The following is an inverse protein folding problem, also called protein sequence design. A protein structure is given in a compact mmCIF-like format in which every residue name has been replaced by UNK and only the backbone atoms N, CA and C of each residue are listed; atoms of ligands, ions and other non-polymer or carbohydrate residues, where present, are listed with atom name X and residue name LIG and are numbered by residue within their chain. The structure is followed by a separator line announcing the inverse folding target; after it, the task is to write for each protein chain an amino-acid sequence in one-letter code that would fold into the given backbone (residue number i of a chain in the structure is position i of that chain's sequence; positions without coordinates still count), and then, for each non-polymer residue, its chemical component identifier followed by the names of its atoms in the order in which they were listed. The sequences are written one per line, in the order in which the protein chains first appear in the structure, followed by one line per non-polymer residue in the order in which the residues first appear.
data_IF_977608781513
#
_entry.id   IF_977608781513
#
_cell.length_a   1.000
_cell.length_b   1.000
_cell.length_c   1.000
_cell.angle_alpha   90.00
_cell.angle_beta   90.00
_cell.angle_gamma   90.00
#
_symmetry.space_group_name_H-M   'P 1'
#
loop_
_entity.id
_entity.type
_entity.pdbx_description
1 polymer ?
#
# COMPACT_ATOMS: atom_id res chain seq x y z
N UNK A 1 -12.72 -16.47 4.92
CA UNK A 1 -11.29 -15.75 5.71
C UNK A 1 -10.82 -14.40 4.09
N UNK A 2 -10.48 -13.57 4.55
CA UNK A 2 -10.01 -12.63 3.59
C UNK A 2 -8.83 -12.94 3.67
N UNK A 3 -8.37 -12.91 2.39
CA UNK A 3 -6.64 -13.07 2.52
C UNK A 3 -5.75 -11.42 2.37
N UNK A 4 -4.21 -11.78 2.82
CA UNK A 4 -3.90 -10.41 2.65
C UNK A 4 -3.97 -9.80 1.70
N UNK A 5 -4.41 -10.12 0.46
CA UNK A 5 -4.08 -9.14 -0.63
C UNK A 5 -5.69 -8.46 -0.97
N UNK A 6 -6.92 -9.30 -0.30
CA UNK A 6 -7.55 -8.78 -0.07
C UNK A 6 -7.97 -7.17 1.11
N UNK A 7 -7.36 -7.65 1.87
CA UNK A 7 -7.30 -6.61 3.04
C UNK A 7 -6.24 -5.44 2.42
N UNK A 8 -4.94 -5.82 1.76
CA UNK A 8 -4.68 -4.31 1.09
C UNK A 8 -5.54 -3.69 -0.04
N UNK A 9 -5.96 -4.59 -0.80
CA UNK A 9 -7.13 -3.89 -1.71
C UNK A 9 -8.10 -3.38 -1.30
N UNK A 10 -8.91 -3.75 0.13
CA UNK A 10 -9.96 -3.17 0.79
C UNK A 10 -9.54 -1.94 1.43
N UNK A 11 -8.09 -1.86 1.78
CA UNK A 11 -7.92 -0.51 2.53
C UNK A 11 -7.46 0.83 1.68
N UNK A 12 -6.48 0.23 0.47
CA UNK A 12 -6.44 1.49 -0.65
C UNK A 12 -7.73 1.80 -1.55
N UNK A 13 -8.71 0.96 -1.50
CA UNK A 13 -9.93 1.55 -1.31
C UNK A 13 -10.83 2.49 -0.70
N UNK A 14 -10.41 2.29 0.71
CA UNK A 14 -10.76 3.27 2.04
C UNK A 14 -10.42 4.26 1.64
N UNK A 15 -8.72 4.52 1.48
CA UNK A 15 -7.39 5.48 1.71
C UNK A 15 -7.74 6.31 0.32
N UNK A 16 -8.06 5.56 -0.84
CA UNK A 16 -7.83 6.56 -2.26
C UNK A 16 -8.59 6.17 -3.45
N UNK A 17 -9.55 5.13 -2.58
CA UNK A 17 -10.90 4.83 -3.95
C UNK A 17 -10.32 4.17 -5.11
N UNK A 18 -10.29 4.55 -5.80
CA UNK A 18 -9.97 3.86 -7.25
C UNK A 18 -9.16 4.79 -7.65
N UNK A 19 -8.10 5.64 -7.35
CA UNK A 19 -7.01 6.43 -7.73
C UNK A 19 -5.72 5.68 -6.92
N UNK A 20 -4.49 6.28 -7.36
CA UNK A 20 -3.15 6.66 -7.03
C UNK A 20 -3.01 6.53 -5.57
N UNK A 21 -2.69 5.66 -4.94
CA UNK A 21 -2.12 6.02 -3.51
C UNK A 21 -0.29 6.44 -3.65
N UNK A 22 0.31 7.27 -3.47
CA UNK A 22 1.54 7.59 -3.27
C UNK A 22 2.09 7.64 -2.06
N UNK A 23 3.68 7.53 -1.84
CA UNK A 23 4.72 7.53 -0.85
C UNK A 23 5.02 8.44 -0.68
N UNK A 24 5.28 8.93 0.63
CA UNK A 24 6.46 9.95 0.75
C UNK A 24 7.66 9.77 0.37
N UNK A 25 8.06 8.24 0.87
CA UNK A 25 9.00 7.23 1.10
C UNK A 25 8.42 6.12 0.62
N UNK A 26 9.43 5.37 -0.03
CA UNK A 26 9.59 4.14 -1.05
C UNK A 26 9.23 3.12 0.29
N UNK A 27 8.53 2.05 0.04
CA UNK A 27 8.26 0.86 0.59
C UNK A 27 9.62 -0.36 0.28
N UNK A 28 10.67 -0.18 1.01
CA UNK A 28 11.87 -1.27 0.46
C UNK A 28 11.51 -2.63 0.89
N UNK A 29 11.42 -3.22 0.27
CA UNK A 29 11.47 -5.15 0.11
C UNK A 29 12.31 -5.61 -0.03
N UNK A 30 13.67 -6.08 0.56
CA UNK A 30 14.43 -6.86 0.74
C UNK A 30 13.68 -8.07 -0.20
N UNK A 31 14.07 -9.02 -0.83
CA UNK A 31 13.91 -10.28 -1.16
C UNK A 31 15.27 -11.28 -0.87
N UNK A 32 16.17 -11.12 -0.89
CA UNK A 32 17.34 -11.71 -0.35
C UNK A 32 18.49 -10.70 0.90
N UNK A 33 19.23 -10.98 1.15
CA UNK A 33 20.58 -10.34 1.74
C UNK A 33 21.12 -9.49 0.66
N UNK A 34 21.43 -10.47 -0.36
CA UNK A 34 22.89 -9.54 -1.92
C UNK A 34 21.82 -8.85 -2.99
N UNK A 35 20.48 -9.05 -2.59
CA UNK A 35 19.93 -8.20 -3.64
C UNK A 35 19.63 -6.72 -3.71
N UNK A 36 19.41 -5.59 -4.56
CA UNK A 36 19.51 -4.41 -4.39
C UNK A 36 17.56 -4.41 -3.85
N UNK A 37 17.16 -3.79 -3.14
CA UNK A 37 15.70 -3.66 -2.79
C UNK A 37 14.54 -3.12 -3.19
N UNK A 38 13.84 -3.94 -3.65
CA UNK A 38 12.61 -3.58 -4.73
C UNK A 38 11.99 -2.13 -3.61
N UNK A 39 11.77 -1.19 -4.62
CA UNK A 39 11.35 0.01 -3.76
C UNK A 39 10.36 -0.13 -4.57
N UNK A 40 8.81 0.39 -3.90
CA UNK A 40 7.21 0.51 -4.44
C UNK A 40 7.46 1.93 -3.59
N UNK A 41 6.70 2.75 -4.92
CA UNK A 41 6.28 4.07 -4.48
C UNK A 41 5.04 4.82 -4.24
N UNK A 42 4.11 3.86 -4.63
CA UNK A 42 2.20 3.94 -4.98
C UNK A 42 2.01 2.75 -5.33
N UNK A 43 0.55 2.41 -4.82
CA UNK A 43 -0.03 1.48 -4.63
C UNK A 43 -1.41 1.92 -5.28
N UNK A 44 -1.79 1.40 -6.32
CA UNK A 44 -3.08 1.21 -6.11
C UNK A 44 -4.35 0.24 -6.76
N UNK A 45 -5.71 -0.33 -6.65
CA UNK A 45 -6.19 -1.16 -6.36
C UNK A 45 -7.45 -0.71 -7.56
N UNK A 46 -7.82 -1.91 -8.77
CA UNK A 46 -8.19 -1.32 -9.85
C UNK A 46 -9.75 -1.92 -9.57
N UNK A 47 -11.02 -1.90 -10.30
CA UNK A 47 -12.07 -1.92 -10.25
C UNK A 47 -12.45 -3.05 -10.55
N UNK A 48 -11.74 -4.22 -10.50
CA UNK A 48 -11.15 -5.45 -10.99
C UNK A 48 -11.06 -6.53 -9.77
N UNK A 49 -10.76 -5.48 -8.54
CA UNK A 49 -10.14 -6.09 -7.06
C UNK A 49 -8.21 -7.03 -7.76
N UNK A 50 -7.87 -6.37 -8.82
CA UNK A 50 -6.64 -5.99 -8.62
C UNK A 50 -5.66 -5.05 -7.93
N UNK A 51 -4.35 -5.39 -7.42
CA UNK A 51 -3.37 -4.68 -6.71
C UNK A 51 -2.22 -4.53 -7.54
N UNK A 52 -2.12 -3.15 -7.94
CA UNK A 52 -0.67 -2.91 -8.33
C UNK A 52 0.24 -2.24 -7.71
N UNK A 53 1.41 -2.05 -7.72
CA UNK A 53 2.30 -1.35 -6.93
C UNK A 53 3.02 -0.62 -8.16
N UNK A 54 3.53 0.58 -7.74
CA UNK A 54 4.47 1.51 -8.50
C UNK A 54 5.58 1.57 -8.29
N UNK A 55 7.01 0.92 -9.04
CA UNK A 55 8.39 0.42 -8.92
C UNK A 55 9.42 2.07 -8.83
N UNK A 56 10.57 2.35 -8.81
CA UNK A 56 11.11 3.50 -8.93
C UNK A 56 11.15 3.98 -10.64
N UNK A 57 11.24 3.25 -11.12
CA UNK A 57 10.98 3.85 -12.87
C UNK A 57 9.98 4.14 -12.92
N UNK A 58 8.77 4.07 -12.52
CA UNK A 58 7.55 4.44 -12.30
C UNK A 58 6.35 3.45 -13.08
N UNK A 59 7.12 2.67 -13.03
CA UNK A 59 5.97 1.36 -13.93
C UNK A 59 5.41 0.78 -12.70
N UNK A 60 4.16 0.34 -13.12
CA UNK A 60 3.07 -0.05 -12.07
C UNK A 60 3.18 -1.46 -12.85
N UNK A 61 3.37 -2.87 -11.87
CA UNK A 61 3.06 -3.55 -11.82
C UNK A 61 2.66 -4.29 -10.39
N UNK A 62 1.78 -5.66 -11.08
CA UNK A 62 0.67 -6.55 -10.75
C UNK A 62 0.94 -7.22 -9.97
N UNK A 63 0.55 -7.11 -8.74
CA UNK A 63 0.75 -7.98 -7.72
C UNK A 63 0.23 -9.60 -7.78
N UNK A 64 0.96 -10.42 -8.11
CA UNK A 64 0.59 -12.04 -8.18
C UNK A 64 1.08 -12.53 -6.74
N UNK A 65 0.29 -12.77 -6.03
CA UNK A 65 0.70 -13.43 -4.35
C UNK A 65 1.69 -15.09 -4.51
N UNK A 66 1.25 -15.55 -5.85
CA UNK A 66 1.66 -17.13 -5.82
C UNK A 66 3.10 -16.97 -6.82
N UNK A 67 3.59 -16.04 -6.87
CA UNK A 67 4.44 -15.72 -7.70
C UNK A 67 5.72 -15.06 -7.31
N UNK A 68 7.27 -15.49 -7.91
CA UNK A 68 8.07 -15.41 -7.10
C UNK A 68 8.01 -15.12 -6.04
N UNK A 69 8.42 -13.38 -5.03
CA UNK A 69 8.47 -12.91 -4.46
C UNK A 69 7.70 -12.16 -3.71
N UNK A 70 6.37 -11.76 -4.66
CA UNK A 70 5.41 -10.98 -4.40
C UNK A 70 4.67 -11.08 -3.03
N UNK A 71 5.07 -12.14 -2.54
CA UNK A 71 4.10 -12.23 -1.11
C UNK A 71 4.97 -11.55 -0.12
N UNK A 72 6.66 -11.02 -0.01
CA UNK A 72 7.08 -10.43 0.82
C UNK A 72 6.67 -8.81 0.52
N UNK A 73 6.30 -8.38 -1.01
CA UNK A 73 6.27 -7.40 -0.92
C UNK A 73 4.53 -7.01 -0.30
N UNK A 74 3.53 -8.37 -0.62
CA UNK A 74 2.75 -7.92 0.11
C UNK A 74 2.37 -7.69 1.37
N UNK A 75 3.34 -8.56 2.22
CA UNK A 75 3.31 -8.01 3.91
C UNK A 75 3.72 -6.77 4.52
N UNK A 76 4.59 -6.71 3.38
CA UNK A 76 5.17 -5.07 3.73
C UNK A 76 4.77 -4.15 3.47
N UNK A 77 4.02 -4.31 2.44
CA UNK A 77 2.51 -3.09 1.92
C UNK A 77 1.50 -3.09 2.85
N UNK A 78 1.38 -4.67 3.27
CA UNK A 78 0.21 -4.36 4.35
C UNK A 78 0.51 -3.48 5.50
N UNK A 79 1.64 -3.82 6.14
CA UNK A 79 2.10 -3.09 7.14
C UNK A 79 1.70 -1.93 7.07
N UNK A 80 2.68 -1.24 5.97
CA UNK A 80 2.74 0.29 5.21
C UNK A 80 1.10 0.76 5.37
N UNK A 81 0.07 0.38 5.03
CA UNK A 81 -1.41 0.22 4.56
C UNK A 81 -1.88 0.61 6.13
N UNK A 82 -1.73 -0.30 7.09
CA UNK A 82 -1.89 -0.67 8.55
C UNK A 82 -1.92 0.74 9.04
N UNK A 83 -0.59 1.16 8.63
CA UNK A 83 -0.17 2.27 9.42
C UNK A 83 -1.10 3.43 8.89
N UNK A 84 -0.84 3.43 7.32
CA UNK A 84 -1.70 4.66 6.92
C UNK A 84 -2.71 4.88 7.18
N UNK A 85 -4.03 3.59 7.35
CA UNK A 85 -4.96 3.83 7.54
C UNK A 85 -5.61 4.07 9.38
N UNK A 86 -4.11 3.94 10.06
CA UNK A 86 -4.49 4.36 11.24
C UNK A 86 -4.19 5.73 11.68
N UNK A 87 -3.03 6.36 10.58
CA UNK A 87 -2.82 8.26 10.64
C UNK A 87 -4.59 9.12 9.93
N UNK A 88 -4.99 7.85 8.75
CA UNK A 88 -5.66 8.41 8.65
C UNK A 88 -6.90 8.70 8.84
N UNK A 89 -7.31 7.80 9.59
CA UNK A 89 -8.62 7.51 10.86
C UNK A 89 -9.27 8.60 11.62
N UNK A 90 -10.37 9.49 11.28
CA UNK A 90 -10.62 10.71 11.68
C UNK A 90 -11.18 10.84 13.50
N UNK A 91 -10.39 10.28 13.86
CA UNK A 91 -11.02 10.37 15.37
C UNK A 91 -9.89 11.18 16.28
N UNK A 92 -9.11 12.05 15.35
CA UNK A 92 -8.48 13.54 15.42
C UNK A 92 -8.58 14.73 15.17
N UNK A 93 -10.10 15.13 14.34
CA UNK A 93 -10.74 16.25 14.07
C UNK A 93 -11.70 16.97 15.09
N UNK A 94 -11.74 15.91 15.82
CA UNK A 94 -12.31 16.62 17.08
C UNK A 94 -11.62 16.40 18.14
N UNK A 95 -11.22 18.47 18.09
CA UNK A 95 -10.14 19.51 18.53
C UNK A 95 -9.83 20.61 18.24
N UNK A 96 -10.12 21.11 16.91
CA UNK A 96 -9.65 22.22 16.82
C UNK A 96 -10.59 23.12 15.68
N UNK A 97 -12.12 23.23 16.43
CA UNK A 97 -12.97 24.26 16.49
C UNK A 97 -12.79 25.27 17.08
N UNK A 98 -12.97 26.67 16.73
CA UNK A 98 -13.00 27.84 17.41
C UNK A 98 -11.90 28.40 19.13
N UNK A 99 -10.73 29.22 18.59
CA UNK A 99 -10.84 29.93 19.85
C UNK A 99 -9.91 31.33 19.11
N UNK A 100 -10.84 32.65 18.73
CA UNK A 100 -10.13 33.64 18.58
C UNK A 100 -9.59 34.31 17.09
#
# INVERSE_FOLDING_TARGET
MKTITQDCIDIVKELAGHEYLYFDTALEVRTSPHTFPFQAWGVCASPQDELYVMDGNQEWHKIEPNVGNAYLVLGSLYQRLQLLKRKFHPHSLKGRSSAA
#
